data_IF_381855443420
#
_entry.id   IF_381855443420
#
_cell.length_a   1.000
_cell.length_b   1.000
_cell.length_c   1.000
_cell.angle_alpha   90.00
_cell.angle_beta   90.00
_cell.angle_gamma   90.00
#
_symmetry.space_group_name_H-M   'P 1'
#
loop_
_entity.id
_entity.type
_entity.pdbx_description
1 polymer ?
#
# COMPACT_ATOMS: atom_id res chain seq x y z
N UNK A 1 26.15 27.69 -16.36
CA UNK A 1 26.61 26.47 -16.83
C UNK A 1 26.81 25.42 -15.49
N UNK A 2 25.72 24.93 -15.31
CA UNK A 2 25.70 23.16 -14.41
C UNK A 2 25.55 23.44 -13.50
N UNK A 3 24.27 23.42 -12.95
CA UNK A 3 23.94 23.38 -11.68
C UNK A 3 23.67 21.49 -11.50
N UNK A 4 24.60 21.05 -10.80
CA UNK A 4 24.72 19.85 -10.26
C UNK A 4 23.32 18.85 -10.10
N UNK A 5 23.04 17.89 -11.20
CA UNK A 5 21.53 16.81 -10.80
C UNK A 5 22.14 16.26 -9.61
N UNK A 6 21.40 16.48 -8.57
CA UNK A 6 21.71 15.27 -7.30
C UNK A 6 20.35 14.43 -7.56
N UNK A 7 20.49 12.82 -7.65
CA UNK A 7 20.07 11.60 -8.07
C UNK A 7 18.42 11.76 -7.15
N UNK A 8 17.32 12.04 -7.44
CA UNK A 8 16.02 11.49 -6.99
C UNK A 8 16.03 10.29 -6.42
N UNK A 9 16.09 10.04 -5.13
CA UNK A 9 16.19 8.60 -4.24
C UNK A 9 15.31 7.32 -4.75
N UNK A 10 15.74 6.31 -5.28
CA UNK A 10 14.16 5.91 -5.25
C UNK A 10 13.50 4.92 -4.06
N UNK A 11 13.14 5.65 -3.26
CA UNK A 11 12.10 4.71 -2.59
C UNK A 11 10.88 5.73 -1.94
N UNK A 12 10.07 5.28 -2.98
CA UNK A 12 8.42 5.81 -2.65
C UNK A 12 7.58 4.28 -3.20
N UNK A 13 7.43 3.40 -1.93
CA UNK A 13 6.95 1.76 -2.49
C UNK A 13 5.05 2.35 -3.22
N UNK A 14 5.17 1.38 -4.29
CA UNK A 14 4.08 1.25 -4.89
C UNK A 14 2.73 1.30 -4.01
N UNK A 15 2.89 0.82 -2.89
CA UNK A 15 1.62 1.30 -1.85
C UNK A 15 1.10 2.53 -1.61
N UNK A 16 2.33 3.42 -1.62
CA UNK A 16 1.82 4.76 -1.36
C UNK A 16 0.80 5.69 -2.11
N UNK A 17 1.35 5.05 -3.80
CA UNK A 17 0.76 5.54 -5.03
C UNK A 17 -0.35 5.35 -5.33
N UNK A 18 -1.01 4.07 -5.03
CA UNK A 18 -2.42 3.27 -5.54
C UNK A 18 -3.34 3.81 -3.99
N UNK A 19 -2.90 3.97 -2.79
CA UNK A 19 -3.42 4.31 -2.18
C UNK A 19 -3.96 5.86 -2.43
N UNK A 20 -3.39 6.51 -2.77
CA UNK A 20 -3.59 8.30 -2.52
C UNK A 20 -4.69 8.28 -3.62
N UNK A 21 -5.21 7.43 -4.86
CA UNK A 21 -6.23 7.42 -5.45
C UNK A 21 -7.65 7.16 -5.31
N UNK A 22 -7.78 6.60 -4.45
CA UNK A 22 -8.75 6.14 -4.21
C UNK A 22 -9.78 7.27 -3.43
N UNK A 23 -8.88 8.11 -3.06
CA UNK A 23 -9.99 9.31 -2.27
C UNK A 23 -10.06 10.07 -3.42
N UNK A 24 -11.22 9.92 -3.66
CA UNK A 24 -12.43 11.58 -4.33
C UNK A 24 -12.92 11.68 -3.58
N UNK A 25 -12.79 12.15 -2.01
CA UNK A 25 -13.10 12.52 -1.10
C UNK A 25 -12.55 14.49 -1.30
N UNK A 26 -13.29 15.55 -0.85
CA UNK A 26 -13.39 16.90 -0.93
C UNK A 26 -12.07 16.71 0.04
N UNK A 27 -11.09 17.34 -0.58
CA UNK A 27 -9.84 18.09 0.15
C UNK A 27 -8.73 17.32 0.14
N UNK A 28 -7.88 17.36 -0.77
CA UNK A 28 -6.35 17.64 -0.97
C UNK A 28 -5.29 16.57 0.41
N UNK A 29 -4.72 15.96 -0.79
CA UNK A 29 -3.23 15.62 -0.09
C UNK A 29 -2.18 15.89 -1.33
N UNK A 30 -1.22 17.04 -0.97
CA UNK A 30 -0.19 17.29 -1.43
C UNK A 30 0.34 16.94 -0.68
N UNK A 31 1.63 16.82 -0.16
CA UNK A 31 2.78 16.97 0.69
C UNK A 31 2.90 18.23 1.42
N UNK A 32 2.19 18.29 2.63
CA UNK A 32 2.71 19.22 3.76
C UNK A 32 2.48 19.04 4.48
N UNK A 33 3.25 19.30 5.42
CA UNK A 33 3.79 19.03 6.95
C UNK A 33 2.17 19.75 7.81
N UNK A 34 1.19 19.03 8.03
CA UNK A 34 0.22 19.11 8.58
C UNK A 34 0.71 19.06 10.31
N UNK A 35 0.60 20.55 10.82
CA UNK A 35 1.04 21.12 12.36
C UNK A 35 0.26 20.17 12.96
N UNK A 36 -0.91 19.40 13.29
CA UNK A 36 -1.92 18.94 13.65
C UNK A 36 -2.19 17.68 14.40
N UNK A 37 -2.14 17.25 14.97
CA UNK A 37 -2.16 16.05 15.35
C UNK A 37 -3.38 15.46 15.21
N UNK A 38 -4.45 16.01 14.95
CA UNK A 38 -5.85 15.81 14.75
C UNK A 38 -6.52 15.53 13.94
N UNK A 39 -5.74 15.60 12.68
CA UNK A 39 -5.91 15.35 11.25
C UNK A 39 -5.35 14.34 10.42
N UNK A 40 -4.57 13.50 11.40
CA UNK A 40 -4.44 12.02 11.19
C UNK A 40 -5.37 11.57 11.22
N UNK A 41 -6.09 11.17 9.83
CA UNK A 41 -7.26 10.14 9.50
C UNK A 41 -6.58 9.38 9.34
N UNK A 42 -6.54 8.35 9.47
CA UNK A 42 -5.88 7.02 9.38
C UNK A 42 -7.09 6.48 7.90
N UNK A 43 -6.56 5.73 7.08
CA UNK A 43 -7.06 5.33 5.77
C UNK A 43 -7.86 4.05 6.63
N UNK A 44 -8.93 3.49 6.48
CA UNK A 44 -9.18 2.19 7.26
C UNK A 44 -8.99 1.02 5.67
N UNK A 45 -7.79 0.78 5.71
CA UNK A 45 -7.45 -0.43 4.47
C UNK A 45 -8.92 -0.92 3.60
N UNK A 46 -9.60 -1.71 4.88
CA UNK A 46 -10.24 -2.74 4.81
C UNK A 46 -11.41 -2.35 4.25
N UNK A 47 -11.44 -0.88 3.46
CA UNK A 47 -13.28 -0.24 3.33
C UNK A 47 -12.61 -0.09 1.91
N UNK A 48 -11.41 -0.44 1.46
CA UNK A 48 -10.80 0.31 -0.28
C UNK A 48 -11.48 -1.05 -1.04
N UNK A 49 -12.80 -0.25 -1.78
CA UNK A 49 -13.28 -1.13 -2.72
C UNK A 49 -12.72 -1.44 -4.25
N UNK A 50 -12.35 -0.19 -4.82
CA UNK A 50 -11.46 0.27 -6.03
C UNK A 50 -10.11 0.60 -5.62
N UNK A 51 -9.15 0.59 -6.41
CA UNK A 51 -8.27 1.59 -7.44
C UNK A 51 -7.80 1.62 -8.43
N UNK A 52 -6.59 2.60 -8.64
CA UNK A 52 -6.00 2.74 -9.48
C UNK A 52 -4.68 2.29 -9.91
N UNK A 53 -4.74 2.24 -11.36
CA UNK A 53 -3.41 1.70 -11.86
C UNK A 53 -2.84 2.73 -12.29
N UNK A 54 -1.38 2.69 -11.56
CA UNK A 54 -0.33 3.62 -11.71
C UNK A 54 0.70 3.60 -13.17
N UNK A 55 -0.09 2.10 -13.97
CA UNK A 55 0.81 2.63 -15.33
C UNK A 55 -0.22 2.94 -16.57
N UNK A 56 -1.04 2.52 -16.13
CA UNK A 56 -1.99 3.05 -17.40
C UNK A 56 -3.85 3.97 -16.91
N UNK A 57 -3.65 4.39 -15.40
CA UNK A 57 -4.52 5.16 -14.56
C UNK A 57 -6.01 4.76 -14.81
N UNK A 58 -6.56 3.32 -14.96
CA UNK A 58 -7.49 2.29 -15.32
C UNK A 58 -8.18 2.46 -13.38
N UNK A 59 -9.30 3.03 -13.35
CA UNK A 59 -10.14 2.66 -11.84
C UNK A 59 -10.77 1.32 -12.02
N UNK A 60 -10.42 0.58 -11.08
CA UNK A 60 -11.03 -0.74 -11.28
C UNK A 60 -11.21 -1.57 -10.02
N UNK A 61 -11.52 -2.54 -9.28
CA UNK A 61 -12.08 -3.20 -8.17
C UNK A 61 -10.63 -3.56 -7.82
N UNK A 62 -10.70 -3.95 -6.62
CA UNK A 62 -8.94 -4.25 -6.17
C UNK A 62 -8.57 -5.65 -6.44
N UNK A 63 -7.55 -5.54 -7.16
CA UNK A 63 -7.21 -7.15 -7.65
C UNK A 63 -5.87 -6.82 -7.73
N UNK A 64 -4.82 -7.75 -7.71
CA UNK A 64 -3.34 -7.67 -8.03
C UNK A 64 -3.04 -7.18 -9.59
N UNK A 65 -3.66 -7.55 -10.08
CA UNK A 65 -3.57 -7.30 -11.70
C UNK A 65 -4.38 -6.44 -12.16
N UNK A 66 -3.82 -5.29 -13.53
CA UNK A 66 -4.41 -4.05 -13.85
C UNK A 66 -5.45 -4.97 -14.83
N UNK A 67 -6.71 -4.94 -15.03
CA UNK A 67 -7.87 -5.46 -15.89
C UNK A 67 -7.85 -4.75 -17.26
N UNK A 68 -7.20 -4.04 -17.37
CA UNK A 68 -6.56 -3.21 -18.76
C UNK A 68 -5.68 -3.45 -19.21
N UNK A 69 -4.16 -3.06 -18.12
CA UNK A 69 -3.05 -3.18 -19.44
C UNK A 69 -2.14 -4.66 -18.33
N UNK A 70 -2.89 -5.47 -17.46
CA UNK A 70 -2.37 -6.72 -17.30
C UNK A 70 -1.21 -6.78 -16.53
N UNK A 71 -1.04 -5.41 -16.34
CA UNK A 71 0.59 -5.56 -15.02
C UNK A 71 0.11 -5.76 -13.99
N UNK A 72 1.37 -6.34 -13.07
CA UNK A 72 1.04 -6.74 -11.35
C UNK A 72 0.92 -5.72 -10.91
N UNK A 73 0.18 -4.75 -10.07
CA UNK A 73 0.46 -3.87 -8.80
C UNK A 73 0.89 -4.00 -7.79
N UNK A 74 1.26 -5.22 -7.89
CA UNK A 74 2.44 -5.48 -6.35
C UNK A 74 2.82 -7.07 -6.49
N UNK A 75 4.06 -7.55 -6.53
CA UNK A 75 4.45 -8.94 -6.36
C UNK A 75 4.05 -9.90 -5.48
N UNK A 76 3.55 -9.24 -4.01
CA UNK A 76 2.72 -9.31 -2.87
C UNK A 76 1.80 -8.57 -3.20
N UNK A 77 0.23 -9.34 -2.83
CA UNK A 77 -1.04 -8.76 -2.60
C UNK A 77 -1.24 -9.24 -2.07
N UNK A 78 -2.25 -8.46 -0.91
CA UNK A 78 -3.13 -8.89 0.27
C UNK A 78 -4.37 -8.40 0.15
N UNK A 79 -5.17 -9.10 -0.40
CA UNK A 79 -6.72 -8.97 -0.58
C UNK A 79 -7.73 -8.52 0.42
N UNK A 80 -6.99 -9.24 1.90
CA UNK A 80 -8.02 -8.56 3.11
C UNK A 80 -7.29 -7.28 3.47
N UNK A 81 -6.11 -7.26 3.68
CA UNK A 81 -5.38 -5.99 4.15
C UNK A 81 -5.61 -4.71 2.43
N UNK A 82 -6.02 -5.04 1.38
CA UNK A 82 -6.03 -4.21 0.33
C UNK A 82 -4.38 -3.86 0.11
N UNK A 83 -3.42 -4.55 0.19
CA UNK A 83 -2.11 -3.91 0.70
C UNK A 83 -1.65 -4.33 -1.14
N UNK A 84 -0.10 -3.84 -1.64
CA UNK A 84 0.49 -4.56 -2.38
C UNK A 84 1.55 -4.41 -2.66
N UNK A 85 2.89 -5.13 -2.21
CA UNK A 85 4.03 -4.66 -2.71
C UNK A 85 5.12 -5.45 -3.18
N UNK A 86 6.15 -4.72 -4.26
CA UNK A 86 7.07 -5.52 -4.63
C UNK A 86 8.01 -6.27 -4.18
N UNK A 87 8.45 -5.99 -3.09
CA UNK A 87 9.52 -6.50 -2.49
C UNK A 87 9.38 -7.74 -2.00
N UNK A 88 9.37 -8.85 -2.17
CA UNK A 88 9.06 -10.11 -1.70
C UNK A 88 10.58 -10.56 -1.32
N UNK A 89 11.34 -9.94 -0.96
CA UNK A 89 12.35 -10.34 0.46
C UNK A 89 12.10 -9.90 2.09
N UNK A 90 10.61 -9.25 2.19
CA UNK A 90 10.75 -9.59 3.19
C UNK A 90 9.83 -10.09 3.87
N UNK A 91 9.28 -11.01 2.51
CA UNK A 91 8.61 -12.32 3.06
C UNK A 91 7.58 -11.90 3.65
N UNK A 92 6.53 -11.04 3.26
CA UNK A 92 5.22 -10.74 3.64
C UNK A 92 4.42 -11.49 3.43
N UNK A 93 3.65 -11.51 4.89
CA UNK A 93 2.21 -12.86 5.17
C UNK A 93 1.57 -12.16 5.62
N UNK A 94 -0.28 -12.20 5.42
CA UNK A 94 -1.33 -12.09 6.47
C UNK A 94 -1.05 -12.84 7.43
N UNK A 95 -1.36 -12.34 8.76
CA UNK A 95 -1.99 -13.15 9.79
C UNK A 95 -3.57 -13.10 9.97
N UNK A 96 -4.19 -14.24 9.82
CA UNK A 96 -5.86 -13.97 10.21
C UNK A 96 -6.15 -13.83 11.38
N UNK A 97 -5.53 -14.06 12.92
CA UNK A 97 -5.94 -14.09 14.06
C UNK A 97 -5.27 -12.76 14.39
N UNK A 98 -4.10 -12.01 13.89
CA UNK A 98 -4.19 -10.80 14.07
C UNK A 98 -5.29 -9.66 12.95
N UNK A 99 -5.29 -10.30 12.05
CA UNK A 99 -6.14 -9.47 11.09
C UNK A 99 -5.18 -8.31 9.93
N UNK A 100 -4.11 -8.83 10.13
CA UNK A 100 -3.22 -7.83 9.66
C UNK A 100 -1.79 -8.38 8.51
N UNK A 101 -1.20 -7.66 7.75
CA UNK A 101 -0.02 -8.38 7.41
C UNK A 101 1.32 -8.23 7.85
N UNK A 102 1.96 -9.19 7.88
CA UNK A 102 3.29 -9.29 8.86
C UNK A 102 5.01 -9.51 7.91
N UNK A 103 5.73 -9.41 8.51
CA UNK A 103 6.99 -9.48 7.27
C UNK A 103 7.86 -10.93 8.10
N UNK A 104 8.59 -11.58 7.14
CA UNK A 104 9.77 -12.21 7.60
C UNK A 104 9.43 -13.56 7.47
N UNK A 105 8.25 -14.02 6.74
CA UNK A 105 7.62 -14.89 6.53
C UNK A 105 7.00 -15.85 7.43
N UNK A 106 5.51 -16.14 6.89
CA UNK A 106 4.62 -17.41 7.84
C UNK A 106 5.17 -18.47 8.66
N UNK A 107 6.51 -19.13 8.26
CA UNK A 107 7.17 -20.37 8.92
C UNK A 107 7.81 -19.74 10.15
N UNK A 108 8.21 -18.21 10.16
CA UNK A 108 9.23 -18.49 11.33
C UNK A 108 7.84 -17.50 12.41
N UNK A 109 7.16 -17.50 12.04
CA UNK A 109 5.74 -16.22 13.20
C UNK A 109 4.71 -17.85 13.68
N UNK A 110 4.43 -17.33 15.02
CA UNK A 110 3.41 -17.68 15.78
C UNK A 110 2.65 -16.70 16.11
N UNK A 111 1.19 -17.20 15.96
CA UNK A 111 -0.25 -16.42 16.78
C UNK A 111 -0.53 -17.06 17.95
N UNK A 112 -0.07 -16.76 19.14
CA UNK A 112 -0.65 -16.88 20.20
C UNK A 112 -2.21 -16.06 20.33
N UNK A 113 -3.10 -16.63 20.39
CA UNK A 113 -4.76 -16.62 20.09
C UNK A 113 -4.97 -16.23 22.24
N UNK A 114 -4.09 -16.21 22.81
CA UNK A 114 -4.33 -15.64 23.86
C UNK A 114 -3.68 -14.50 24.82
N UNK A 115 -2.79 -14.42 23.77
CA UNK A 115 -2.41 -12.76 23.76
C UNK A 115 -2.20 -12.17 22.95
N UNK A 116 -3.32 -12.33 21.74
CA UNK A 116 -3.63 -11.78 20.51
C UNK A 116 -2.23 -11.31 19.73
N UNK A 117 -1.01 -11.80 19.97
CA UNK A 117 0.20 -11.62 19.22
C UNK A 117 0.57 -12.47 18.65
#
# INVERSE_FOLDING_TARGET
>A
MEEEQNPVSPSRTSTEQIQQDTAKLPHQYGSSSLSNPKDRHEIVRHDIEQVICSVCNTEQEVAQVCNKCGVKMGEYFCDICKFYDDDTSKQHFHCDGCGICRLGGREKFFHCEKCGL
#
